data_IF_102674706181
#
_entry.id   IF_102674706181
#
_cell.length_a   1.000
_cell.length_b   1.000
_cell.length_c   1.000
_cell.angle_alpha   90.00
_cell.angle_beta   90.00
_cell.angle_gamma   90.00
#
_symmetry.space_group_name_H-M   'P 1'
#
loop_
_entity.id
_entity.type
_entity.pdbx_description
1 polymer ?
#
# COMPACT_ATOMS: atom_id res chain seq x y z
N UNK A 1 -12.99 0.02 24.79
CA UNK A 1 -14.08 -0.73 24.16
C UNK A 1 -15.52 0.42 23.98
N UNK A 2 -15.83 0.33 23.00
CA UNK A 2 -16.39 1.44 22.50
C UNK A 2 -18.19 1.30 22.85
N UNK A 3 -18.41 0.28 23.13
CA UNK A 3 -19.80 -0.52 23.12
C UNK A 3 -20.76 -0.22 21.58
N UNK A 4 -20.13 -0.12 20.54
CA UNK A 4 -21.24 -0.33 19.72
C UNK A 4 -21.08 -1.05 18.89
N UNK A 5 -22.07 -1.51 18.23
CA UNK A 5 -22.62 -2.74 17.70
C UNK A 5 -22.14 -2.39 16.02
N UNK A 6 -21.17 -4.01 15.43
CA UNK A 6 -20.77 -3.49 14.29
C UNK A 6 -21.78 -4.91 13.55
N UNK A 7 -23.11 -4.15 12.65
CA UNK A 7 -23.75 -5.03 12.29
C UNK A 7 -23.37 -6.41 11.28
N UNK A 8 -21.98 -5.76 10.92
CA UNK A 8 -21.48 -6.30 9.49
C UNK A 8 -20.29 -7.34 9.59
N UNK A 9 -19.90 -7.48 11.23
CA UNK A 9 -18.90 -7.83 11.67
C UNK A 9 -19.26 -9.10 12.15
N UNK A 10 -18.52 -10.51 11.38
CA UNK A 10 -18.64 -11.88 11.85
C UNK A 10 -17.85 -12.48 12.10
N UNK A 11 -17.26 -13.21 13.25
CA UNK A 11 -16.39 -13.89 13.61
C UNK A 11 -15.99 -15.27 12.53
N UNK A 12 -14.45 -15.49 12.39
CA UNK A 12 -14.34 -16.50 11.27
C UNK A 12 -14.10 -17.90 12.27
N UNK A 13 -14.02 -18.94 11.55
CA UNK A 13 -13.37 -20.06 12.40
C UNK A 13 -14.24 -20.86 13.06
N UNK A 14 -16.08 -20.71 12.35
CA UNK A 14 -16.98 -21.53 13.07
C UNK A 14 -17.88 -20.74 14.45
N UNK A 15 -17.00 -19.66 14.69
CA UNK A 15 -17.27 -18.92 16.40
C UNK A 15 -18.55 -18.20 15.86
N UNK A 16 -18.69 -17.34 15.01
CA UNK A 16 -20.03 -16.94 14.84
C UNK A 16 -21.50 -17.50 14.83
N UNK A 17 -21.52 -18.91 14.21
CA UNK A 17 -21.78 -20.01 14.02
C UNK A 17 -22.56 -20.48 15.67
N UNK A 18 -21.25 -20.46 15.89
CA UNK A 18 -21.51 -21.66 17.76
C UNK A 18 -22.56 -20.19 18.50
N UNK A 19 -22.03 -18.94 18.30
CA UNK A 19 -22.65 -18.15 18.99
C UNK A 19 -24.32 -17.94 18.59
N UNK A 20 -24.77 -18.24 17.58
CA UNK A 20 -25.36 -18.33 16.11
C UNK A 20 -26.86 -19.29 16.96
N UNK A 21 -25.76 -20.63 17.14
CA UNK A 21 -26.44 -21.70 17.91
C UNK A 21 -27.05 -21.94 18.98
N UNK A 22 -25.93 -21.24 19.83
CA UNK A 22 -26.25 -20.70 21.06
C UNK A 22 -27.04 -20.20 21.67
N UNK A 23 -27.65 -19.14 20.90
CA UNK A 23 -28.87 -17.86 21.22
C UNK A 23 -29.74 -18.66 20.59
N UNK A 24 -29.89 -19.95 19.94
CA UNK A 24 -31.04 -20.35 19.17
C UNK A 24 -31.45 -19.52 18.28
N UNK A 25 -30.28 -18.56 17.21
CA UNK A 25 -30.67 -18.36 16.24
C UNK A 25 -30.71 -18.92 14.92
N UNK A 26 -31.10 -18.62 13.42
CA UNK A 26 -30.71 -19.32 12.65
C UNK A 26 -29.24 -19.19 11.87
N UNK A 27 -28.41 -20.17 12.01
CA UNK A 27 -27.03 -20.45 11.16
C UNK A 27 -27.02 -19.70 10.08
N UNK A 28 -26.14 -18.53 9.95
CA UNK A 28 -26.08 -18.65 8.79
C UNK A 28 -24.78 -18.93 7.91
N UNK A 29 -24.46 -19.47 6.71
CA UNK A 29 -23.50 -20.35 5.85
C UNK A 29 -22.55 -19.32 5.57
N UNK A 30 -21.04 -19.40 6.15
CA UNK A 30 -20.03 -18.61 5.52
C UNK A 30 -20.21 -19.00 4.04
N UNK A 31 -19.44 -17.48 3.81
CA UNK A 31 -18.89 -17.59 2.07
C UNK A 31 -17.63 -18.51 1.99
N UNK A 32 -17.58 -19.97 1.07
CA UNK A 32 -16.93 -20.26 0.97
C UNK A 32 -15.74 -19.51 -0.06
N UNK A 33 -14.50 -19.94 0.03
CA UNK A 33 -13.38 -19.06 -0.83
C UNK A 33 -13.17 -20.95 -1.13
N UNK A 34 -13.45 -20.42 -3.15
CA UNK A 34 -13.65 -22.05 -3.76
C UNK A 34 -12.28 -22.43 -4.23
N UNK A 35 -11.51 -21.37 -4.70
CA UNK A 35 -10.25 -21.65 -5.36
C UNK A 35 -9.12 -19.94 -4.40
N UNK A 36 -8.08 -20.26 -4.74
CA UNK A 36 -6.96 -18.91 -3.86
C UNK A 36 -5.82 -19.13 -4.77
N UNK A 37 -5.17 -18.32 -5.26
CA UNK A 37 -3.97 -17.96 -5.96
C UNK A 37 -3.14 -16.97 -5.06
N UNK A 38 -1.99 -16.82 -4.99
CA UNK A 38 -1.21 -15.86 -4.63
C UNK A 38 -0.64 -14.84 -6.05
N UNK A 39 -0.36 -14.00 -6.46
CA UNK A 39 -0.27 -13.17 -7.57
C UNK A 39 1.17 -13.74 -8.12
N UNK A 40 2.26 -14.13 -7.10
CA UNK A 40 3.56 -14.67 -7.01
C UNK A 40 3.24 -15.90 -7.98
N UNK A 41 2.55 -17.23 -7.43
CA UNK A 41 2.05 -18.31 -7.97
C UNK A 41 1.72 -17.96 -9.72
N UNK A 42 0.84 -17.06 -9.23
CA UNK A 42 -0.35 -16.09 -11.02
C UNK A 42 0.93 -16.94 -11.72
N UNK A 43 1.80 -15.17 -11.42
CA UNK A 43 2.90 -14.99 -12.41
C UNK A 43 3.53 -16.05 -13.52
N UNK A 44 4.06 -17.08 -11.93
CA UNK A 44 4.73 -17.99 -12.87
C UNK A 44 4.31 -19.03 -13.57
N UNK A 45 2.59 -19.04 -13.88
CA UNK A 45 2.57 -19.57 -15.00
C UNK A 45 2.66 -18.99 -16.28
N UNK A 46 2.79 -18.03 -16.54
CA UNK A 46 3.06 -17.30 -17.67
C UNK A 46 4.34 -18.15 -18.28
N UNK A 47 4.20 -18.47 -19.66
CA UNK A 47 5.42 -18.99 -20.32
C UNK A 47 6.57 -17.67 -20.33
N UNK A 48 5.99 -16.45 -20.76
CA UNK A 48 7.19 -15.15 -21.07
C UNK A 48 6.24 -14.10 -19.55
N UNK A 49 7.90 -13.59 -18.86
CA UNK A 49 7.73 -12.86 -17.83
C UNK A 49 8.11 -11.85 -17.79
N UNK A 50 7.44 -10.13 -18.15
CA UNK A 50 8.32 -9.17 -18.29
C UNK A 50 7.46 -8.15 -17.30
N UNK A 51 8.20 -6.86 -17.19
CA UNK A 51 7.98 -6.10 -16.15
C UNK A 51 8.51 -4.73 -16.25
N UNK A 52 8.18 -3.75 -16.34
CA UNK A 52 8.44 -2.52 -16.31
C UNK A 52 8.39 -1.38 -14.68
N UNK A 53 9.03 -0.74 -14.44
CA UNK A 53 8.95 0.19 -13.28
C UNK A 53 10.63 0.67 -12.80
N UNK A 54 10.46 2.09 -12.32
CA UNK A 54 11.64 3.18 -12.26
C UNK A 54 12.35 2.73 -10.96
N UNK A 55 12.00 1.96 -10.26
CA UNK A 55 12.80 1.67 -8.91
C UNK A 55 13.13 0.16 -8.81
N UNK A 56 13.22 -0.75 -9.70
CA UNK A 56 13.53 -2.05 -9.33
C UNK A 56 14.88 -2.56 -9.15
N UNK A 57 15.98 -1.55 -9.45
CA UNK A 57 17.29 -2.19 -9.15
C UNK A 57 17.86 -2.36 -7.65
N UNK A 58 16.80 -1.50 -6.98
CA UNK A 58 17.10 -2.47 -5.38
C UNK A 58 16.85 -3.67 -5.02
N UNK A 59 15.49 -4.14 -5.80
CA UNK A 59 15.13 -5.17 -5.37
C UNK A 59 15.74 -6.46 -6.71
N UNK A 60 16.61 -6.25 -7.47
CA UNK A 60 16.87 -7.17 -8.40
C UNK A 60 17.32 -8.58 -7.80
N UNK A 61 17.64 -8.41 -6.37
CA UNK A 61 17.88 -10.00 -6.37
C UNK A 61 16.77 -10.38 -5.85
N UNK A 62 15.48 -10.06 -5.21
CA UNK A 62 14.05 -10.60 -5.20
C UNK A 62 13.57 -10.92 -6.00
N UNK A 63 13.68 -10.02 -7.25
CA UNK A 63 13.27 -10.55 -8.97
C UNK A 63 13.98 -11.81 -9.26
N UNK A 64 15.54 -11.79 -9.71
CA UNK A 64 15.51 -13.18 -9.89
C UNK A 64 15.73 -14.29 -8.94
N UNK A 65 15.00 -14.33 -7.84
CA UNK A 65 15.08 -15.52 -7.08
C UNK A 65 13.81 -15.62 -6.89
N UNK A 66 12.49 -14.93 -7.19
CA UNK A 66 11.03 -15.48 -7.03
C UNK A 66 10.88 -15.52 -8.31
N UNK A 67 11.43 -14.86 -9.30
CA UNK A 67 10.86 -14.90 -10.83
C UNK A 67 11.47 -15.32 -11.77
N UNK A 68 13.05 -15.34 -11.71
CA UNK A 68 14.47 -15.47 -12.53
C UNK A 68 14.50 -14.06 -13.57
N UNK A 69 14.08 -13.17 -13.30
CA UNK A 69 13.97 -12.03 -14.04
C UNK A 69 15.18 -10.71 -14.07
N UNK A 70 16.06 -10.61 -14.46
CA UNK A 70 16.98 -9.77 -14.34
C UNK A 70 16.25 -8.47 -14.33
N UNK A 71 16.80 -7.76 -13.53
CA UNK A 71 16.87 -6.07 -13.71
C UNK A 71 18.07 -4.96 -14.44
N UNK A 72 17.45 -4.71 -16.00
CA UNK A 72 18.03 -3.76 -16.45
C UNK A 72 17.71 -2.28 -16.38
N UNK A 73 18.84 -1.14 -16.51
CA UNK A 73 18.46 -0.05 -16.19
C UNK A 73 18.49 0.53 -17.74
N UNK A 74 17.49 0.90 -17.99
CA UNK A 74 17.47 1.98 -19.31
C UNK A 74 17.90 3.79 -18.92
N UNK A 75 18.86 3.80 -19.48
CA UNK A 75 19.18 5.24 -19.61
C UNK A 75 17.93 6.14 -20.14
N UNK A 76 18.09 7.54 -18.98
CA UNK A 76 17.11 8.16 -19.45
C UNK A 76 17.23 8.87 -20.88
N UNK A 77 16.22 9.28 -21.42
CA UNK A 77 15.97 10.52 -22.48
C UNK A 77 17.00 11.60 -22.54
N UNK A 78 16.62 12.16 -20.94
CA UNK A 78 17.40 13.61 -21.04
C UNK A 78 18.38 13.20 -19.44
N UNK A 79 19.30 13.89 -19.72
CA UNK A 79 20.15 14.33 -18.08
C UNK A 79 18.67 14.61 -16.93
N UNK A 80 19.25 13.87 -15.75
CA UNK A 80 17.96 14.31 -14.15
C UNK A 80 18.76 15.49 -13.85
N UNK A 81 18.03 16.46 -14.05
CA UNK A 81 18.62 17.78 -13.05
C UNK A 81 17.18 17.86 -11.54
N UNK A 82 16.69 17.36 -11.44
CA UNK A 82 15.86 16.84 -10.66
C UNK A 82 17.08 17.86 -9.24
N UNK A 83 16.90 18.21 -7.91
CA UNK A 83 17.34 17.98 -6.81
C UNK A 83 16.65 17.36 -5.73
N UNK A 84 17.48 16.46 -5.62
CA UNK A 84 17.09 15.81 -4.12
C UNK A 84 17.48 16.55 -2.48
N UNK A 85 16.55 17.03 -2.04
CA UNK A 85 16.24 17.65 -0.67
C UNK A 85 16.58 16.85 0.33
N UNK A 86 17.96 17.33 1.36
CA UNK A 86 17.61 16.15 2.51
C UNK A 86 16.40 15.57 2.95
N UNK A 87 16.78 14.89 3.78
CA UNK A 87 15.26 14.69 4.79
C UNK A 87 15.22 15.71 6.09
N UNK A 88 14.07 16.27 6.42
CA UNK A 88 13.70 17.23 7.43
C UNK A 88 13.13 16.25 8.20
N UNK A 89 13.34 15.82 9.83
CA UNK A 89 12.50 14.95 10.69
C UNK A 89 12.63 16.93 11.44
N UNK A 90 11.02 15.83 12.39
CA UNK A 90 10.63 16.89 13.33
C UNK A 90 10.36 16.54 14.63
N UNK A 91 10.60 17.08 16.22
CA UNK A 91 10.30 16.68 17.12
C UNK A 91 8.55 16.18 16.89
N UNK A 92 7.64 16.96 16.72
CA UNK A 92 6.25 16.68 16.30
C UNK A 92 5.71 16.63 15.70
N UNK A 93 4.45 15.54 15.31
CA UNK A 93 3.92 15.87 13.81
C UNK A 93 3.13 17.27 13.98
N UNK A 94 3.02 17.95 14.84
CA UNK A 94 2.59 19.51 14.60
C UNK A 94 3.38 20.53 14.14
N UNK A 95 4.61 20.60 14.76
CA UNK A 95 5.83 21.18 13.86
C UNK A 95 5.94 20.67 12.76
N UNK A 96 6.19 19.36 12.26
CA UNK A 96 6.04 18.94 10.57
C UNK A 96 4.90 19.39 9.69
N UNK A 97 4.00 19.47 10.45
CA UNK A 97 2.65 20.03 9.49
C UNK A 97 2.77 21.50 9.79
N UNK A 98 2.92 22.20 10.73
CA UNK A 98 3.28 23.92 10.47
C UNK A 98 4.40 24.01 9.02
N UNK A 99 5.73 23.10 9.98
CA UNK A 99 6.49 23.85 8.76
C UNK A 99 6.16 23.43 6.90
N UNK A 100 5.64 22.12 6.77
CA UNK A 100 4.97 21.85 5.70
C UNK A 100 4.03 22.99 4.96
N UNK A 101 3.21 23.26 5.72
CA UNK A 101 1.98 24.54 5.58
C UNK A 101 2.81 25.28 4.91
N UNK A 102 3.91 26.10 5.48
CA UNK A 102 4.63 27.40 5.67
C UNK A 102 5.07 26.98 4.06
N UNK A 103 6.15 25.99 4.17
CA UNK A 103 7.11 25.48 2.79
C UNK A 103 5.88 25.46 1.62
N UNK A 104 4.41 25.30 1.65
CA UNK A 104 4.09 24.85 0.72
C UNK A 104 3.46 26.09 0.00
N UNK A 105 2.83 27.11 1.35
CA UNK A 105 2.58 28.57 0.89
C UNK A 105 3.59 29.01 0.59
N UNK A 106 5.04 29.15 0.43
CA UNK A 106 6.26 30.15 0.32
C UNK A 106 6.31 29.77 -1.44
N UNK A 107 6.18 28.20 -1.86
CA UNK A 107 6.21 28.14 -3.07
C UNK A 107 4.83 28.08 -4.06
N UNK A 108 3.76 28.39 -3.51
CA UNK A 108 2.90 28.70 -3.99
C UNK A 108 2.63 30.30 -4.47
N UNK A 109 2.93 31.32 -3.51
CA UNK A 109 3.57 32.53 -3.69
C UNK A 109 4.05 32.31 -4.84
N UNK A 110 5.31 31.57 -5.07
CA UNK A 110 6.05 31.51 -6.06
C UNK A 110 5.79 31.70 -7.57
N UNK A 111 4.46 30.85 -7.47
CA UNK A 111 4.04 30.10 -8.78
C UNK A 111 4.42 28.82 -9.04
N UNK A 112 5.23 27.82 -8.22
CA UNK A 112 5.63 26.55 -8.24
C UNK A 112 4.60 25.67 -7.77
N UNK A 113 4.61 24.40 -9.20
CA UNK A 113 3.55 23.44 -8.75
C UNK A 113 4.06 22.72 -7.59
N UNK A 114 2.86 21.92 -6.23
CA UNK A 114 3.64 21.56 -5.46
C UNK A 114 2.80 20.26 -4.90
N UNK A 115 3.58 19.36 -4.75
CA UNK A 115 2.50 17.68 -4.83
C UNK A 115 3.02 17.06 -3.43
N UNK A 116 2.03 17.00 -2.77
CA UNK A 116 2.15 16.47 -1.62
C UNK A 116 1.33 15.01 -0.97
N UNK A 117 2.86 14.43 -0.52
CA UNK A 117 2.07 12.92 -0.54
C UNK A 117 1.73 12.66 1.26
N UNK A 118 0.60 11.74 1.53
CA UNK A 118 0.53 11.39 2.55
C UNK A 118 0.12 9.98 2.47
N UNK A 119 0.12 9.67 4.21
CA UNK A 119 0.38 8.04 4.06
C UNK A 119 -1.13 7.57 4.52
N UNK A 120 -1.98 8.34 4.70
CA UNK A 120 -3.49 7.93 4.91
C UNK A 120 -4.54 8.83 4.33
N UNK A 121 -5.83 8.43 4.20
CA UNK A 121 -6.84 9.34 3.72
C UNK A 121 -7.66 9.09 5.22
N UNK A 122 -7.62 10.54 6.01
CA UNK A 122 -8.54 10.35 6.66
C UNK A 122 -9.65 10.87 6.03
N UNK A 123 -10.60 10.34 6.39
CA UNK A 123 -12.31 10.94 5.76
C UNK A 123 -12.85 11.35 7.23
#
# INVERSE_FOLDING_TARGET
>A
LTGRVEPKRRWSDGIHQAVEAKEGLKIQADSVIVAQITYQSLFKLYPKLSGMTGTAKTEEKEFLKMFKMPVIEVPTNLPNIRVDLPIQAFATLRGKWQYVREEVESMFQLGRPVLVGTTRRRA
#
